data_IF_182052790815
#
_entry.id   IF_182052790815
#
_cell.length_a   1.000
_cell.length_b   1.000
_cell.length_c   1.000
_cell.angle_alpha   90.00
_cell.angle_beta   90.00
_cell.angle_gamma   90.00
#
_symmetry.space_group_name_H-M   'P 1'
#
loop_
_entity.id
_entity.type
_entity.pdbx_description
1 polymer ?
#
# COMPACT_ATOMS: atom_id res chain seq x y z
N UNK A 1 -25.06 10.40 -11.02
CA UNK A 1 -24.78 10.49 -9.75
C UNK A 1 -23.05 10.92 -9.91
N UNK A 2 -22.30 11.74 -9.55
CA UNK A 2 -21.26 12.15 -9.48
C UNK A 2 -20.07 10.65 -9.23
N UNK A 3 -18.89 10.68 -9.87
CA UNK A 3 -18.28 9.50 -10.38
C UNK A 3 -17.78 9.07 -8.59
N UNK A 4 -16.99 10.03 -7.83
CA UNK A 4 -16.95 10.35 -6.50
C UNK A 4 -18.12 10.16 -5.50
N UNK A 5 -17.84 9.46 -4.54
CA UNK A 5 -19.23 10.17 -3.42
C UNK A 5 -18.31 10.32 -2.09
N UNK A 6 -16.84 10.44 -2.17
CA UNK A 6 -16.50 10.60 -0.64
C UNK A 6 -15.59 11.64 -0.96
N UNK A 7 -15.18 12.87 -0.14
CA UNK A 7 -13.64 13.49 -0.08
C UNK A 7 -12.52 12.30 -0.61
N UNK A 8 -11.54 12.23 -0.89
CA UNK A 8 -10.60 11.47 -1.13
C UNK A 8 -8.97 12.02 -0.52
N UNK A 9 -8.29 11.16 0.60
CA UNK A 9 -6.66 11.51 0.28
C UNK A 9 -6.40 10.60 -0.28
N UNK A 10 -5.29 11.34 -1.79
CA UNK A 10 -4.27 10.41 -2.35
C UNK A 10 -2.73 10.61 -2.15
N UNK A 11 -1.83 9.97 -1.67
CA UNK A 11 -0.97 9.37 -1.21
C UNK A 11 -0.22 9.63 -2.97
N UNK A 12 1.13 9.56 -2.81
CA UNK A 12 2.00 9.80 -4.22
C UNK A 12 3.15 10.43 -4.00
N UNK A 13 4.11 9.55 -5.09
CA UNK A 13 5.50 9.62 -4.78
C UNK A 13 5.79 10.08 -6.15
N UNK A 14 7.13 10.28 -6.59
CA UNK A 14 7.96 9.99 -7.61
C UNK A 14 8.36 8.95 -7.66
N UNK A 15 8.77 8.40 -9.12
CA UNK A 15 9.40 6.89 -9.61
C UNK A 15 11.00 6.96 -8.40
N UNK A 16 11.08 5.69 -7.95
CA UNK A 16 12.19 5.97 -6.99
C UNK A 16 13.81 5.76 -7.88
N UNK A 17 13.14 5.25 -9.31
CA UNK A 17 14.10 4.48 -10.12
C UNK A 17 14.36 6.25 -11.69
N UNK A 18 15.23 6.98 -11.68
CA UNK A 18 15.33 7.85 -12.26
C UNK A 18 14.88 7.60 -13.70
N UNK A 19 15.48 6.54 -14.67
CA UNK A 19 14.88 6.40 -15.55
C UNK A 19 13.49 5.96 -16.13
N UNK A 20 12.90 6.01 -15.03
CA UNK A 20 11.24 5.29 -14.98
C UNK A 20 10.27 7.45 -14.42
N UNK A 21 11.09 8.10 -13.96
CA UNK A 21 10.93 9.52 -13.62
C UNK A 21 10.67 10.48 -15.01
N UNK A 22 9.73 11.09 -14.92
CA UNK A 22 8.85 12.25 -15.77
C UNK A 22 8.56 13.29 -15.46
N UNK A 23 8.49 13.54 -13.80
CA UNK A 23 8.32 14.92 -13.13
C UNK A 23 9.42 15.26 -12.77
N UNK A 24 10.02 16.16 -12.81
CA UNK A 24 11.02 16.69 -11.51
C UNK A 24 10.71 16.70 -10.12
N UNK A 25 10.86 16.86 -8.72
CA UNK A 25 10.66 16.86 -7.56
C UNK A 25 10.17 17.66 -7.01
N UNK A 26 10.16 19.26 -7.69
CA UNK A 26 9.62 20.29 -7.51
C UNK A 26 7.84 20.35 -8.03
N UNK A 27 7.27 19.35 -9.07
CA UNK A 27 6.57 18.96 -9.82
C UNK A 27 5.47 18.31 -8.97
N UNK A 28 6.33 16.79 -8.18
CA UNK A 28 5.22 16.13 -7.33
C UNK A 28 4.83 16.88 -6.35
N UNK A 29 3.65 16.71 -6.42
CA UNK A 29 2.48 16.69 -5.28
C UNK A 29 2.03 15.63 -4.18
N UNK A 30 2.86 15.31 -3.71
CA UNK A 30 3.10 13.73 -2.92
C UNK A 30 1.58 13.69 -2.16
N UNK A 31 0.80 14.67 -1.48
CA UNK A 31 -0.49 14.36 -1.00
C UNK A 31 -1.46 15.26 -1.55
N UNK A 32 -2.85 14.72 -1.92
CA UNK A 32 -3.46 15.17 -2.58
C UNK A 32 -4.65 15.43 -1.92
N UNK A 33 -5.68 16.31 -2.02
CA UNK A 33 -7.34 15.77 -1.74
C UNK A 33 -8.21 15.96 -3.75
N UNK A 34 -8.64 14.72 -3.52
CA UNK A 34 -9.76 14.78 -4.44
C UNK A 34 -11.29 14.59 -3.93
N UNK A 35 -11.89 15.78 -4.44
CA UNK A 35 -13.16 15.90 -3.80
C UNK A 35 -14.05 15.29 -4.43
N UNK A 36 -15.33 15.35 -3.82
CA UNK A 36 -16.61 15.14 -4.48
C UNK A 36 -16.76 15.41 -5.84
N UNK A 37 -16.97 16.76 -5.67
CA UNK A 37 -16.95 17.33 -7.65
C UNK A 37 -16.03 16.94 -8.03
N UNK A 38 -14.85 16.45 -7.92
CA UNK A 38 -13.96 15.78 -8.85
C UNK A 38 -12.42 16.70 -8.92
N UNK A 39 -12.90 17.70 -8.23
CA UNK A 39 -11.61 18.52 -8.11
C UNK A 39 -10.80 18.12 -7.56
N UNK A 40 -9.27 18.47 -7.91
CA UNK A 40 -8.09 17.86 -6.75
C UNK A 40 -7.29 18.90 -6.46
N UNK A 41 -7.00 19.20 -5.20
CA UNK A 41 -5.55 20.58 -4.87
C UNK A 41 -5.04 19.37 -4.17
N UNK A 42 -3.80 19.93 -4.33
CA UNK A 42 -2.11 19.64 -3.18
C UNK A 42 -2.58 20.08 -1.96
N UNK A 43 -1.98 19.19 -0.83
CA UNK A 43 -1.68 19.67 0.62
C UNK A 43 0.17 20.32 0.51
N UNK A 44 -0.17 21.57 0.16
CA UNK A 44 1.35 22.01 -0.35
C UNK A 44 2.14 22.02 1.08
N UNK A 45 1.90 21.75 2.32
CA UNK A 45 2.87 21.31 3.57
C UNK A 45 3.44 20.06 3.62
N UNK A 46 3.06 18.95 2.39
CA UNK A 46 4.48 18.13 2.02
C UNK A 46 4.74 17.81 0.82
N UNK A 47 4.52 19.32 0.07
CA UNK A 47 5.35 19.19 -1.05
C UNK A 47 6.92 18.96 -1.09
N UNK A 48 7.51 19.07 0.13
CA UNK A 48 8.95 19.16 0.89
C UNK A 48 9.27 17.96 1.22
N UNK A 49 8.25 16.99 1.23
CA UNK A 49 8.58 15.47 2.62
C UNK A 49 9.40 14.87 1.53
N UNK A 50 9.84 13.79 2.42
CA UNK A 50 11.30 12.86 1.18
C UNK A 50 11.75 13.37 0.29
N UNK A 51 12.87 12.50 -0.22
CA UNK A 51 13.37 12.39 -1.10
C UNK A 51 11.90 11.88 -2.43
N UNK A 52 11.39 10.70 -2.40
CA UNK A 52 10.35 10.44 -2.94
C UNK A 52 9.24 10.66 -2.63
N UNK A 53 8.40 11.39 -1.69
CA UNK A 53 7.12 11.50 -1.29
C UNK A 53 6.87 11.34 0.32
N UNK A 54 5.76 11.06 0.20
CA UNK A 54 5.23 10.10 1.29
C UNK A 54 4.01 9.26 1.16
N UNK A 55 4.46 8.26 1.82
CA UNK A 55 3.92 6.75 1.19
C UNK A 55 2.93 6.13 1.85
N UNK A 56 2.86 6.68 3.46
CA UNK A 56 1.50 6.27 4.20
C UNK A 56 1.59 7.47 5.22
N UNK A 57 0.29 7.11 6.02
CA UNK A 57 -0.64 7.91 6.81
C UNK A 57 -1.78 7.32 7.52
N UNK A 58 -1.07 7.17 8.86
CA UNK A 58 -2.69 6.81 10.32
C UNK A 58 -2.88 8.37 10.68
N UNK A 59 -3.93 7.90 11.54
CA UNK A 59 -4.16 8.85 12.17
C UNK A 59 -5.32 8.14 13.05
N UNK A 60 -5.71 8.60 14.70
CA UNK A 60 -6.76 7.77 15.09
C UNK A 60 -7.00 8.99 16.27
N UNK A 61 -8.55 8.99 16.52
CA UNK A 61 -9.38 9.42 17.10
C UNK A 61 -8.88 9.71 18.32
N UNK A 62 -7.97 9.39 19.26
CA UNK A 62 -7.21 9.48 20.54
C UNK A 62 -5.90 10.83 20.40
N UNK A 63 -6.06 10.62 19.16
CA UNK A 63 -5.05 12.39 19.07
C UNK A 63 -5.84 12.37 18.15
N UNK A 64 -5.99 13.44 18.51
CA UNK A 64 -7.28 14.63 17.78
C UNK A 64 -6.00 15.25 16.90
N UNK A 65 -5.29 16.05 17.12
CA UNK A 65 -4.57 17.05 16.10
C UNK A 65 -3.11 16.54 15.26
N UNK A 66 -2.75 14.65 15.44
CA UNK A 66 -1.87 14.53 15.26
C UNK A 66 -1.89 13.27 13.89
N UNK A 67 -1.14 13.57 13.33
CA UNK A 67 -0.91 12.61 12.32
C UNK A 67 0.44 12.05 12.15
N UNK A 68 0.17 10.22 11.76
CA UNK A 68 1.45 9.74 11.43
C UNK A 68 1.88 9.48 10.13
N UNK A 69 3.09 10.08 10.15
CA UNK A 69 3.57 10.13 8.05
C UNK A 69 4.73 9.12 7.85
N UNK A 70 4.79 8.40 6.81
CA UNK A 70 5.74 7.58 6.31
C UNK A 70 6.37 8.57 5.46
N UNK A 71 7.72 8.16 5.66
CA UNK A 71 8.33 9.07 4.68
C UNK A 71 9.76 8.06 4.09
N UNK A 72 9.79 7.19 3.21
CA UNK A 72 10.58 5.49 2.78
C UNK A 72 11.03 5.01 4.29
N UNK A 73 11.70 5.66 4.83
CA UNK A 73 12.26 5.21 6.01
C UNK A 73 12.78 6.00 7.17
N UNK A 74 11.64 7.10 7.17
CA UNK A 74 11.48 7.15 8.70
C UNK A 74 9.89 7.38 9.20
N UNK A 75 9.27 8.12 10.10
CA UNK A 75 7.91 8.28 10.17
C UNK A 75 8.48 9.28 11.40
N UNK A 76 7.36 10.11 10.83
CA UNK A 76 7.18 11.46 11.37
C UNK A 76 5.37 11.43 11.94
N UNK A 77 5.61 12.61 13.56
CA UNK A 77 4.24 12.24 14.07
C UNK A 77 4.35 13.96 14.01
N UNK A 78 3.11 14.30 13.04
CA UNK A 78 3.21 15.91 12.74
C UNK A 78 1.73 16.32 13.33
N UNK A 79 1.93 17.17 14.52
CA UNK A 79 0.98 17.70 14.73
C UNK A 79 0.15 18.89 14.09
N UNK A 80 -0.81 18.91 13.48
CA UNK A 80 -1.73 19.68 12.84
C UNK A 80 -1.81 21.48 12.63
N UNK A 81 -2.33 21.39 13.97
CA UNK A 81 -2.33 22.59 14.75
C UNK A 81 -1.41 23.59 14.54
N UNK A 82 -0.18 23.09 15.10
CA UNK A 82 1.47 23.78 15.20
C UNK A 82 2.32 23.62 13.86
N UNK A 83 1.76 22.92 13.15
CA UNK A 83 2.03 22.37 11.95
C UNK A 83 3.99 22.36 12.36
N UNK A 84 4.09 21.38 13.59
CA UNK A 84 5.15 20.98 13.74
C UNK A 84 5.80 19.48 13.81
N UNK A 85 6.62 19.21 13.60
CA UNK A 85 6.72 17.03 13.49
C UNK A 85 8.24 16.90 14.43
N UNK A 86 8.16 15.95 14.71
CA UNK A 86 9.26 14.89 15.53
C UNK A 86 9.20 13.61 14.68
N UNK A 87 10.49 13.28 14.56
CA UNK A 87 10.50 11.84 13.98
C UNK A 87 10.40 10.50 15.68
N UNK A 88 9.92 9.55 14.60
CA UNK A 88 9.86 8.96 15.86
C UNK A 88 11.07 7.72 16.02
N UNK A 89 11.50 7.31 16.93
CA UNK A 89 12.80 6.85 17.28
C UNK A 89 12.00 5.13 17.44
N UNK A 90 12.06 4.20 16.02
CA UNK A 90 11.86 3.36 16.01
C UNK A 90 12.93 2.42 16.02
N UNK A 91 14.38 2.88 15.67
CA UNK A 91 15.62 2.22 15.29
C UNK A 91 15.64 1.94 14.06
N UNK A 92 16.11 0.69 13.51
CA UNK A 92 16.24 0.09 12.08
C UNK A 92 15.16 0.28 11.75
N UNK A 93 14.46 0.74 10.48
CA UNK A 93 13.40 0.85 9.73
C UNK A 93 14.05 0.94 8.35
N UNK A 94 13.34 0.70 7.18
CA UNK A 94 13.90 0.82 5.85
C UNK A 94 12.75 0.76 4.83
N UNK A 95 12.39 1.20 4.20
CA UNK A 95 11.23 0.97 2.35
C UNK A 95 9.85 0.59 3.27
N UNK A 96 9.41 1.73 4.46
CA UNK A 96 8.13 1.30 4.65
C UNK A 96 6.87 1.62 4.22
N UNK A 97 6.36 0.65 3.61
CA UNK A 97 5.13 0.78 2.41
C UNK A 97 3.84 1.60 3.26
N UNK A 98 3.36 0.51 4.18
CA UNK A 98 2.38 0.78 5.06
C UNK A 98 2.48 1.30 6.85
N UNK A 99 1.78 2.26 6.92
CA UNK A 99 0.99 1.96 8.59
C UNK A 99 -0.37 2.39 8.84
N UNK A 100 -0.42 1.77 10.37
CA UNK A 100 -1.61 2.05 10.25
C UNK A 100 -2.24 1.67 12.18
N UNK A 101 -3.12 2.17 12.49
CA UNK A 101 -3.60 1.65 13.69
C UNK A 101 -4.13 0.31 14.17
N UNK A 102 -3.74 -0.64 14.91
CA UNK A 102 -4.49 -1.72 15.28
C UNK A 102 -4.27 -1.38 16.82
N UNK A 103 -5.70 -1.58 17.20
CA UNK A 103 -6.24 -1.18 18.71
C UNK A 103 -5.77 0.05 19.35
N UNK A 104 -4.76 0.16 20.02
CA UNK A 104 -3.57 1.45 20.12
C UNK A 104 -2.58 1.22 20.06
N UNK A 105 -2.06 0.19 18.63
CA UNK A 105 -0.50 0.03 18.24
C UNK A 105 -0.35 0.76 17.03
N UNK A 106 0.48 1.67 16.85
CA UNK A 106 1.03 1.78 15.24
C UNK A 106 1.26 1.13 14.78
N UNK A 107 1.19 -0.02 13.64
CA UNK A 107 2.01 -1.06 13.52
C UNK A 107 2.31 -0.69 12.01
N UNK A 108 4.03 -0.99 11.92
CA UNK A 108 4.78 -0.58 10.62
C UNK A 108 5.01 -1.68 9.61
N UNK A 109 4.77 -2.01 8.69
CA UNK A 109 5.33 -3.17 7.69
C UNK A 109 6.88 -2.02 6.83
N UNK A 110 7.71 -3.20 7.55
CA UNK A 110 9.06 -2.90 7.30
C UNK A 110 9.67 -3.92 6.20
N UNK A 111 9.56 -3.51 4.93
CA UNK A 111 9.90 -4.31 3.97
C UNK A 111 11.51 -4.68 3.85
N UNK A 112 12.22 -3.68 4.23
CA UNK A 112 13.61 -4.01 4.03
C UNK A 112 14.32 -4.86 5.31
N UNK A 113 13.40 -4.97 6.23
CA UNK A 113 14.11 -5.94 7.14
C UNK A 113 12.89 -6.79 7.36
N UNK A 114 12.17 -7.49 7.11
CA UNK A 114 11.20 -8.43 6.96
C UNK A 114 10.53 -8.60 8.19
N UNK A 115 10.17 -7.27 8.68
CA UNK A 115 9.54 -6.99 10.16
C UNK A 115 8.13 -6.67 10.11
N UNK A 116 7.91 -6.87 10.91
CA UNK A 116 6.52 -5.73 11.48
C UNK A 116 7.00 -5.08 13.19
N UNK A 117 6.80 -3.66 13.02
CA UNK A 117 7.52 -3.09 13.94
C UNK A 117 5.66 -2.57 14.77
N UNK A 118 5.46 -3.08 16.21
CA UNK A 118 4.31 -1.98 17.15
C UNK A 118 5.09 -1.25 17.70
N UNK A 119 4.57 0.20 17.62
CA UNK A 119 4.68 1.08 18.42
C UNK A 119 4.12 1.73 18.71
N UNK A 120 4.22 2.40 20.25
CA UNK A 120 2.83 2.66 21.02
C UNK A 120 3.08 4.27 21.01
N UNK A 121 2.59 5.11 20.66
CA UNK A 121 2.12 6.80 20.82
C UNK A 121 2.42 7.36 21.79
N UNK A 122 1.42 6.49 22.76
CA UNK A 122 1.39 7.50 23.76
C UNK A 122 2.51 7.13 24.57
N UNK A 123 3.04 6.17 24.54
CA UNK A 123 4.37 6.06 25.76
C UNK A 123 5.98 6.02 24.59
N UNK A 124 5.94 6.70 23.88
CA UNK A 124 6.54 7.25 22.32
C UNK A 124 8.04 5.79 22.70
N UNK A 125 7.34 4.38 22.39
CA UNK A 125 8.42 3.08 22.60
C UNK A 125 8.06 2.68 21.73
N UNK A 126 8.88 1.84 20.49
CA UNK A 126 8.55 0.21 20.32
C UNK A 126 8.13 -0.82 21.31
N UNK A 127 7.01 -0.98 21.53
CA UNK A 127 6.43 -2.31 21.80
C UNK A 127 7.04 -3.85 21.70
N UNK A 128 7.00 -3.79 20.33
CA UNK A 128 7.19 -5.39 19.62
C UNK A 128 7.91 -5.06 18.08
N UNK A 129 8.49 -6.28 18.08
CA UNK A 129 9.25 -5.84 16.84
C UNK A 129 8.97 -7.74 16.19
N UNK A 130 7.93 -7.80 15.50
CA UNK A 130 7.87 -9.56 14.79
C UNK A 130 9.18 -9.45 14.09
N UNK A 131 10.15 -10.64 13.89
CA UNK A 131 11.00 -10.89 12.52
C UNK A 131 9.83 -11.99 11.83
N UNK A 132 9.72 -11.94 10.48
CA UNK A 132 8.80 -12.74 9.92
C UNK A 132 9.88 -13.89 9.27
N UNK A 133 11.45 -14.21 9.56
CA UNK A 133 12.43 -14.99 9.66
C UNK A 133 11.96 -16.62 10.06
N UNK A 134 11.32 -16.50 11.05
CA UNK A 134 10.71 -17.63 11.39
C UNK A 134 10.03 -18.65 10.36
N UNK A 135 9.11 -17.92 9.76
CA UNK A 135 8.40 -18.67 8.50
C UNK A 135 9.15 -18.81 7.32
N UNK A 136 10.37 -18.86 7.39
CA UNK A 136 10.84 -19.02 5.99
C UNK A 136 10.87 -20.76 5.91
N UNK A 137 10.84 -21.15 4.97
CA UNK A 137 11.18 -22.23 4.60
C UNK A 137 12.54 -22.81 4.13
N UNK A 138 12.98 -24.31 4.86
CA UNK A 138 14.37 -24.41 3.61
C UNK A 138 14.34 -24.21 2.79
N UNK A 139 15.50 -24.09 2.00
CA UNK A 139 16.15 -23.95 0.28
C UNK A 139 16.78 -25.03 0.03
N UNK A 140 15.79 -26.26 -0.50
CA UNK A 140 16.57 -26.95 -1.82
C UNK A 140 17.27 -26.42 -2.35
N UNK A 141 18.94 -25.65 -2.57
CA UNK A 141 19.95 -25.32 -3.17
C UNK A 141 19.70 -25.80 -4.92
N UNK A 142 19.15 -25.50 -5.54
CA UNK A 142 19.16 -25.53 -6.94
C UNK A 142 20.38 -25.14 -7.62
N UNK A 143 21.44 -25.90 -8.16
CA UNK A 143 22.51 -25.45 -8.27
C UNK A 143 22.86 -24.17 -9.68
N UNK A 144 21.70 -24.10 -10.17
CA UNK A 144 20.98 -23.15 -11.64
C UNK A 144 20.74 -21.75 -11.34
N UNK A 145 20.47 -21.24 -9.86
CA UNK A 145 20.23 -19.77 -9.64
C UNK A 145 21.15 -18.87 -8.85
N UNK A 146 21.28 -17.91 -9.66
CA UNK A 146 22.77 -17.17 -9.46
C UNK A 146 22.40 -16.08 -8.82
N UNK A 147 21.30 -15.56 -8.44
CA UNK A 147 20.77 -14.85 -6.91
C UNK A 147 19.95 -14.65 -6.38
N UNK A 148 19.65 -15.34 -5.58
CA UNK A 148 18.43 -14.98 -4.33
C UNK A 148 18.57 -13.65 -3.04
N UNK A 149 17.65 -13.00 -3.86
CA UNK A 149 17.47 -11.95 -2.68
C UNK A 149 16.56 -12.22 -1.33
N UNK A 150 17.12 -12.55 -0.64
CA UNK A 150 16.52 -13.14 0.63
C UNK A 150 15.10 -12.11 1.50
N UNK A 151 13.89 -11.96 1.18
CA UNK A 151 13.03 -11.08 1.44
C UNK A 151 11.74 -11.33 1.24
N UNK A 152 10.81 -11.39 2.19
CA UNK A 152 9.26 -11.96 2.10
C UNK A 152 8.92 -10.71 1.60
N UNK A 153 9.08 -9.71 1.59
CA UNK A 153 9.20 -7.93 1.13
C UNK A 153 7.49 -7.92 1.93
N UNK A 154 7.50 -7.37 3.23
CA UNK A 154 5.76 -6.80 4.15
C UNK A 154 6.05 -5.64 3.61
N UNK A 155 4.27 -5.93 3.24
CA UNK A 155 3.94 -4.34 2.92
C UNK A 155 2.78 -4.44 3.35
N UNK A 156 2.10 -4.93 4.65
CA UNK A 156 0.69 -4.70 5.08
C UNK A 156 0.65 -5.70 6.23
N UNK A 157 0.67 -4.85 7.58
CA UNK A 157 0.07 -5.59 9.10
C UNK A 157 -1.62 -5.52 8.82
N UNK A 158 -2.33 -6.40 9.46
CA UNK A 158 -3.81 -6.32 9.87
C UNK A 158 -4.16 -6.99 10.33
N UNK A 159 -5.24 -6.74 10.92
CA UNK A 159 -6.03 -8.20 12.24
C UNK A 159 -7.03 -9.50 11.05
N UNK A 160 -7.43 -10.31 10.99
CA UNK A 160 -7.97 -10.89 10.62
C UNK A 160 -9.43 -10.89 11.05
N UNK A 161 -10.41 -11.67 10.51
CA UNK A 161 -11.72 -11.92 10.78
C UNK A 161 -12.05 -12.54 12.23
N UNK A 162 -11.03 -12.85 12.91
CA UNK A 162 -10.47 -13.79 14.30
C UNK A 162 -10.03 -12.80 15.59
N UNK A 163 -9.36 -11.57 14.93
CA UNK A 163 -8.83 -10.24 15.15
C UNK A 163 -7.31 -10.89 15.90
N UNK A 164 -7.33 -12.10 14.78
CA UNK A 164 -5.32 -12.07 14.62
C UNK A 164 -4.56 -10.98 13.98
N UNK A 165 -3.19 -11.07 14.29
CA UNK A 165 -1.98 -10.71 13.22
C UNK A 165 -1.86 -11.25 12.29
N UNK A 166 -1.92 -10.60 11.09
CA UNK A 166 -1.82 -11.35 10.05
C UNK A 166 -0.43 -10.12 9.23
N UNK A 167 0.40 -10.58 8.03
CA UNK A 167 1.38 -10.19 7.16
C UNK A 167 0.89 -10.46 6.08
N UNK A 168 0.54 -9.18 5.29
CA UNK A 168 0.85 -9.27 3.06
C UNK A 168 2.05 -9.41 3.14
N UNK A 169 2.80 -10.27 2.05
CA UNK A 169 3.80 -10.52 1.63
C UNK A 169 3.97 -10.73 0.54
N UNK A 170 5.29 -10.57 -0.26
CA UNK A 170 5.44 -10.90 -1.93
C UNK A 170 5.41 -12.05 -1.65
N UNK A 171 6.51 -12.98 -1.00
CA UNK A 171 7.00 -13.92 -1.07
C UNK A 171 6.75 -14.80 0.25
N UNK A 172 5.60 -16.19 0.36
CA UNK A 172 5.35 -16.87 1.37
C UNK A 172 6.41 -17.45 1.61
N UNK A 173 7.50 -18.22 0.43
CA UNK A 173 8.65 -18.98 1.03
C UNK A 173 10.30 -17.91 1.68
N UNK A 174 9.61 -16.91 1.86
CA UNK A 174 10.82 -15.73 2.17
C UNK A 174 11.97 -15.58 0.93
N UNK A 175 11.93 -16.82 -0.01
CA UNK A 175 12.91 -16.08 -1.18
C UNK A 175 12.63 -15.65 -2.34
N UNK A 176 13.01 -14.82 -2.64
CA UNK A 176 12.68 -13.85 -4.53
C UNK A 176 14.10 -14.47 -5.46
N UNK A 177 13.63 -15.61 -6.23
CA UNK A 177 14.82 -15.64 -7.37
C UNK A 177 14.90 -14.90 -8.48
N UNK A 178 15.71 -14.68 -8.64
CA UNK A 178 16.22 -13.79 -9.98
C UNK A 178 16.67 -14.70 -10.92
N UNK A 179 15.21 -15.12 -11.64
CA UNK A 179 16.00 -15.57 -13.26
C UNK A 179 15.96 -14.52 -14.27
N UNK A 180 17.17 -14.16 -14.57
CA UNK A 180 17.92 -13.37 -15.80
C UNK A 180 16.73 -13.84 -16.89
N UNK A 181 16.66 -15.20 -17.16
CA UNK A 181 16.59 -16.06 -18.45
C UNK A 181 15.45 -16.39 -18.34
N UNK A 182 14.02 -17.04 -17.78
CA UNK A 182 13.17 -17.29 -17.47
C UNK A 182 12.08 -16.06 -17.15
N UNK A 183 11.97 -15.36 -16.26
CA UNK A 183 11.32 -14.46 -16.54
C UNK A 183 10.80 -13.77 -17.63
N UNK A 184 11.09 -13.72 -18.89
CA UNK A 184 11.07 -13.52 -20.09
C UNK A 184 9.74 -14.41 -20.59
N UNK A 185 9.90 -15.93 -19.87
CA UNK A 185 8.89 -16.48 -20.45
C UNK A 185 7.47 -17.14 -19.43
N UNK A 186 8.12 -17.04 -18.26
CA UNK A 186 7.24 -17.56 -18.05
C UNK A 186 6.57 -16.55 -16.19
N UNK A 187 6.43 -15.60 -16.88
CA UNK A 187 5.68 -14.55 -16.00
C UNK A 187 4.90 -14.58 -14.74
N UNK A 188 4.14 -16.07 -14.42
CA UNK A 188 3.33 -15.98 -14.37
C UNK A 188 3.25 -16.47 -12.59
N UNK A 189 4.00 -16.89 -12.05
CA UNK A 189 3.95 -17.29 -10.71
C UNK A 189 4.40 -16.32 -9.46
N UNK A 190 3.67 -15.36 -8.78
CA UNK A 190 3.80 -14.68 -7.73
C UNK A 190 3.97 -16.01 -6.73
N UNK A 191 4.54 -16.23 -5.59
CA UNK A 191 4.41 -16.80 -4.25
C UNK A 191 3.79 -15.86 -3.07
N UNK A 192 3.15 -15.19 -3.76
CA UNK A 192 2.72 -13.86 -2.79
C UNK A 192 1.20 -14.74 -1.71
N UNK A 193 1.31 -13.87 -0.23
CA UNK A 193 0.45 -14.68 0.98
C UNK A 193 0.02 -13.98 1.76
N UNK A 194 -0.51 -14.62 2.94
CA UNK A 194 -0.94 -14.33 4.05
C UNK A 194 0.19 -15.18 5.07
N UNK A 195 1.00 -14.10 5.73
CA UNK A 195 1.34 -14.63 7.24
C UNK A 195 0.55 -14.80 8.64
N UNK A 196 -0.25 -15.43 8.99
CA UNK A 196 -0.23 -15.66 10.51
C UNK A 196 0.21 -15.09 11.73
N UNK A 197 0.75 -14.37 11.69
CA UNK A 197 2.02 -13.89 13.34
C UNK A 197 1.31 -14.52 14.54
N UNK A 198 0.07 -14.33 15.01
CA UNK A 198 0.09 -15.16 16.54
C UNK A 198 -0.17 -16.77 16.03
N UNK A 199 -0.82 -17.57 14.91
CA UNK A 199 -0.69 -18.74 14.78
C UNK A 199 0.41 -19.83 14.35
N UNK A 200 0.80 -18.87 13.42
CA UNK A 200 1.97 -19.32 12.34
C UNK A 200 1.65 -19.81 11.54
N UNK A 201 0.27 -19.93 10.99
CA UNK A 201 -0.10 -20.41 9.99
C UNK A 201 0.36 -19.28 8.86
N UNK A 202 0.28 -20.22 7.39
CA UNK A 202 1.16 -19.82 6.28
C UNK A 202 0.01 -19.86 5.07
N UNK A 203 -0.60 -18.99 4.18
CA UNK A 203 -1.69 -19.03 3.39
C UNK A 203 -0.85 -18.54 2.38
N UNK A 204 -0.47 -19.36 1.22
CA UNK A 204 0.09 -19.28 -0.02
C UNK A 204 -1.16 -19.13 -1.11
N UNK A 205 -1.44 -17.85 -1.26
CA UNK A 205 -2.62 -17.58 -2.31
C UNK A 205 -1.80 -17.53 -3.79
N UNK A 206 -0.64 -17.37 -3.77
CA UNK A 206 -0.06 -16.88 -5.38
C UNK A 206 -0.37 -15.78 -5.82
N UNK A 207 -0.54 -15.03 -4.89
CA UNK A 207 -0.18 -13.22 -5.47
C UNK A 207 0.88 -12.90 -5.88
N UNK A 208 0.62 -11.92 -7.15
CA UNK A 208 2.05 -11.25 -7.79
C UNK A 208 2.48 -10.27 -7.26
N UNK A 209 2.98 -10.30 -6.35
CA UNK A 209 3.63 -8.92 -5.41
C UNK A 209 1.52 -7.97 -4.71
N UNK A 210 1.28 -8.20 -3.99
CA UNK A 210 0.39 -8.26 -3.47
C UNK A 210 0.64 -6.84 -2.06
N UNK A 211 -0.29 -5.86 -2.32
CA UNK A 211 0.28 -4.39 -2.12
C UNK A 211 -0.71 -3.97 -0.41
N UNK A 212 -1.95 -4.08 -0.87
CA UNK A 212 -2.87 -4.25 0.49
C UNK A 212 -3.72 -4.92 0.49
N UNK A 213 -4.40 -5.48 1.33
CA UNK A 213 -6.02 -5.87 2.45
C UNK A 213 -6.87 -5.23 2.55
N UNK A 214 -8.11 -5.22 2.14
CA UNK A 214 -9.01 -5.05 3.25
C UNK A 214 -10.19 -6.14 3.45
N UNK A 215 -11.02 -6.00 4.58
CA UNK A 215 -11.67 -6.57 5.24
C UNK A 215 -12.77 -5.92 4.66
N UNK A 216 -14.19 -6.65 4.21
CA UNK A 216 -15.26 -6.08 2.97
C UNK A 216 -16.46 -7.34 3.24
N UNK A 217 -17.41 -7.00 3.66
CA UNK A 217 -18.36 -7.83 3.65
C UNK A 217 -17.91 -9.20 3.76
N UNK A 218 -17.24 -9.69 4.56
CA UNK A 218 -16.94 -11.04 5.41
C UNK A 218 -15.71 -11.25 4.54
N UNK A 219 -15.34 -10.46 3.42
CA UNK A 219 -14.67 -11.12 2.57
C UNK A 219 -12.87 -10.45 2.96
N UNK A 220 -12.03 -10.90 2.53
CA UNK A 220 -10.36 -10.35 1.99
C UNK A 220 -10.45 -10.10 0.38
N UNK A 221 -10.25 -8.56 0.06
CA UNK A 221 -10.11 -7.81 -1.00
C UNK A 221 -8.62 -7.58 -0.94
N UNK A 222 -7.83 -8.33 -1.96
CA UNK A 222 -6.35 -8.14 -2.10
C UNK A 222 -6.28 -7.45 -3.05
N UNK A 223 -4.89 -6.45 -3.50
CA UNK A 223 -4.18 -5.54 -4.58
C UNK A 223 -3.13 -6.47 -4.67
N UNK A 224 -3.20 -7.45 -6.13
CA UNK A 224 -2.64 -7.90 -6.66
C UNK A 224 -2.16 -7.32 -7.61
N UNK A 225 -0.64 -6.81 -7.58
CA UNK A 225 -0.08 -5.69 -8.56
C UNK A 225 0.21 -5.92 -9.58
N UNK A 226 1.10 -7.36 -9.52
CA UNK A 226 1.58 -7.57 -10.72
C UNK A 226 0.80 -8.45 -11.12
N UNK A 227 -0.62 -8.76 -10.78
CA UNK A 227 -1.36 -9.18 -11.71
C UNK A 227 -2.63 -8.33 -12.18
N UNK A 228 -2.53 -7.12 -11.98
CA UNK A 228 -3.28 -6.13 -11.85
C UNK A 228 -4.75 -6.07 -11.86
N UNK A 229 -5.18 -6.66 -10.84
CA UNK A 229 -6.08 -7.46 -10.14
C UNK A 229 -6.68 -6.70 -8.69
N UNK A 230 -7.90 -6.96 -8.23
CA UNK A 230 -8.04 -6.97 -6.67
C UNK A 230 -8.81 -8.54 -6.51
N UNK A 231 -8.00 -9.52 -5.47
CA UNK A 231 -8.39 -10.82 -5.49
C UNK A 231 -9.11 -10.71 -4.54
N UNK A 232 -10.60 -11.39 -4.40
CA UNK A 232 -11.54 -11.57 -3.09
C UNK A 232 -11.75 -12.83 -2.72
N UNK A 233 -10.86 -12.99 -1.56
CA UNK A 233 -11.33 -14.44 -0.65
C UNK A 233 -12.33 -14.18 0.21
N UNK A 234 -12.54 -15.55 0.52
CA UNK A 234 -13.28 -15.93 1.65
C UNK A 234 -12.93 -15.83 2.93
N UNK A 235 -13.29 -16.01 4.09
CA UNK A 235 -12.68 -16.21 5.59
C UNK A 235 -11.74 -17.18 5.42
N UNK A 236 -11.80 -18.64 4.80
CA UNK A 236 -10.96 -19.43 4.44
C UNK A 236 -9.56 -19.28 3.00
N UNK A 237 -9.55 -18.38 2.85
CA UNK A 237 -8.84 -18.06 1.76
C UNK A 237 -9.26 -18.63 0.27
N UNK A 238 -10.24 -18.91 0.44
CA UNK A 238 -10.68 -19.35 -1.36
C UNK A 238 -11.11 -18.03 -1.89
N UNK A 239 -10.17 -18.17 -3.06
CA UNK A 239 -10.68 -17.56 -4.27
C UNK A 239 -12.21 -17.22 -4.65
N UNK A 240 -12.78 -16.43 -4.25
CA UNK A 240 -14.31 -15.99 -4.77
C UNK A 240 -14.17 -15.60 -6.20
N UNK A 241 -13.44 -14.26 -6.38
CA UNK A 241 -13.45 -13.37 -7.80
C UNK A 241 -12.30 -12.49 -7.78
N UNK A 242 -12.22 -12.04 -9.24
CA UNK A 242 -10.97 -11.36 -9.32
C UNK A 242 -12.16 -10.31 -10.30
N UNK A 243 -11.03 -8.86 -9.99
CA UNK A 243 -11.53 -7.46 -10.39
C UNK A 243 -10.31 -7.29 -11.24
N UNK A 244 -10.58 -7.24 -12.21
CA UNK A 244 -9.55 -6.48 -13.40
C UNK A 244 -9.50 -4.89 -13.39
N UNK A 245 -8.12 -4.72 -13.21
CA UNK A 245 -7.92 -2.65 -12.91
C UNK A 245 -7.24 -2.43 -13.99
N UNK A 246 -6.10 -3.59 -14.74
CA UNK A 246 -5.51 -2.94 -15.72
C UNK A 246 -4.29 -2.38 -15.17
N UNK A 247 -3.76 -1.44 -14.48
CA UNK A 247 -3.05 -1.26 -13.90
C UNK A 247 -2.30 -1.77 -12.26
N UNK A 248 -0.55 -1.15 -12.09
CA UNK A 248 -0.25 -1.83 -10.65
C UNK A 248 -0.91 -0.80 -9.65
N UNK A 249 -1.21 -1.93 -8.45
CA UNK A 249 -2.28 -1.33 -7.61
C UNK A 249 -1.35 -0.89 -6.49
N UNK A 250 -1.82 -0.18 -5.31
CA UNK A 250 -0.98 0.12 -4.48
C UNK A 250 -1.90 0.06 -2.95
N UNK A 251 -2.74 1.29 -2.90
CA UNK A 251 -3.59 1.76 -2.03
C UNK A 251 -5.24 1.52 -2.11
N UNK A 252 -6.33 1.02 -1.13
CA UNK A 252 -7.57 0.80 -1.57
C UNK A 252 -8.20 1.42 0.06
N UNK A 253 -9.58 2.16 -0.35
CA UNK A 253 -10.36 2.70 0.58
C UNK A 253 -11.58 2.15 0.18
N UNK A 254 -12.71 2.45 1.50
CA UNK A 254 -13.76 1.59 0.86
C UNK A 254 -14.89 2.21 1.70
N UNK A 255 -16.26 2.29 1.41
CA UNK A 255 -17.62 2.57 2.08
C UNK A 255 -18.38 1.43 1.79
N UNK A 256 -18.81 0.46 2.68
CA UNK A 256 -19.69 -0.86 2.77
C UNK A 256 -20.77 0.00 2.49
N UNK A 257 -21.26 1.31 3.51
CA UNK A 257 -22.80 1.94 3.43
C UNK A 257 -22.76 2.50 2.25
N UNK A 258 -21.75 2.72 1.79
CA UNK A 258 -22.69 3.08 -0.22
C UNK A 258 -22.04 2.52 -0.78
N UNK A 259 -21.92 1.75 -0.69
CA UNK A 259 -21.22 0.28 -1.93
C UNK A 259 -20.29 0.61 -2.28
N UNK A 260 -19.25 0.99 -2.27
CA UNK A 260 -18.09 2.03 -3.44
C UNK A 260 -16.58 1.64 -2.36
N UNK A 261 -15.99 1.19 -3.52
CA UNK A 261 -14.84 1.35 -3.47
C UNK A 261 -13.61 2.05 -4.26
N UNK A 262 -12.42 2.89 -3.55
CA UNK A 262 -11.58 3.34 -4.43
C UNK A 262 -10.56 2.88 -4.45
N UNK A 263 -9.88 2.90 -5.61
CA UNK A 263 -8.24 1.99 -5.59
C UNK A 263 -7.46 2.22 -6.45
N UNK A 264 -6.49 3.18 -5.97
CA UNK A 264 -5.05 3.65 -6.68
C UNK A 264 -4.27 2.92 -7.29
N UNK A 265 -4.27 3.15 -8.85
CA UNK A 265 -3.66 2.46 -9.59
C UNK A 265 -2.36 3.39 -9.91
N UNK A 266 -0.84 3.31 -9.93
CA UNK A 266 0.08 3.71 -10.67
C UNK A 266 0.16 3.73 -12.09
N UNK A 267 0.91 4.83 -12.51
CA UNK A 267 0.76 4.62 -14.12
C UNK A 267 2.23 3.40 -14.81
N UNK A 268 1.81 3.25 -16.06
CA UNK A 268 2.47 1.98 -16.40
C UNK A 268 4.23 2.35 -16.12
N UNK A 269 4.97 1.83 -16.07
CA UNK A 269 6.01 2.44 -15.70
C UNK A 269 7.26 2.02 -17.25
N UNK A 270 8.06 2.73 -18.07
CA UNK A 270 8.22 3.11 -18.89
C UNK A 270 9.27 1.51 -19.35
N UNK A 271 9.90 1.00 -18.44
CA UNK A 271 10.70 -0.29 -18.79
C UNK A 271 9.62 -0.90 -18.82
N UNK A 272 8.21 -1.16 -18.53
CA UNK A 272 7.41 -2.43 -18.95
C UNK A 272 6.63 -2.66 -20.20
N UNK A 273 6.84 -0.74 -20.84
CA UNK A 273 5.99 -0.83 -22.26
C UNK A 273 6.81 -1.32 -23.64
N UNK A 274 8.05 -2.31 -23.16
CA UNK A 274 8.34 -2.76 -23.94
C UNK A 274 7.58 -4.08 -24.29
N UNK A 275 7.53 -4.94 -23.10
CA UNK A 275 6.84 -6.21 -22.52
C UNK A 275 5.47 -6.22 -22.46
N UNK A 276 5.23 -5.14 -22.49
CA UNK A 276 3.53 -5.41 -22.00
C UNK A 276 2.72 -5.77 -23.26
N UNK A 277 2.20 -6.67 -23.98
CA UNK A 277 1.23 -6.77 -25.35
C UNK A 277 0.67 -5.85 -25.78
N UNK A 278 -0.33 -5.27 -24.80
CA UNK A 278 -1.04 -3.63 -25.17
C UNK A 278 -0.09 -2.39 -25.32
N UNK A 279 0.63 -2.41 -25.03
CA UNK A 279 1.64 -1.14 -25.62
C UNK A 279 0.86 0.57 -24.69
N UNK A 280 -0.11 0.41 -24.35
CA UNK A 280 -0.87 1.06 -23.84
C UNK A 280 -0.46 1.68 -22.77
N UNK A 281 -0.02 3.10 -22.39
CA UNK A 281 0.65 3.81 -21.06
C UNK A 281 -0.47 3.94 -20.45
N UNK A 282 -0.56 3.51 -19.17
CA UNK A 282 -1.65 3.95 -18.54
C UNK A 282 -1.28 5.37 -17.66
N UNK A 283 -2.01 6.13 -17.15
CA UNK A 283 -1.75 7.23 -15.93
C UNK A 283 -1.96 6.81 -14.30
N UNK A 284 -1.43 7.63 -13.44
CA UNK A 284 -1.81 7.27 -11.97
C UNK A 284 -3.18 7.80 -12.28
N UNK A 285 -3.91 7.03 -11.14
CA UNK A 285 -5.77 7.20 -11.46
C UNK A 285 -6.17 6.33 -9.91
N UNK A 286 -7.01 7.08 -9.95
CA UNK A 286 -8.02 6.73 -8.62
C UNK A 286 -9.31 5.90 -9.30
N UNK A 287 -9.76 4.38 -9.43
CA UNK A 287 -10.42 3.60 -9.88
C UNK A 287 -11.85 3.65 -8.95
N UNK A 288 -13.12 3.66 -9.20
CA UNK A 288 -13.82 3.50 -8.30
C UNK A 288 -14.43 1.80 -8.88
N UNK A 289 -15.37 1.38 -7.71
CA UNK A 289 -15.93 0.09 -7.53
C UNK A 289 -16.63 0.08 -7.13
N UNK A 290 -17.92 -0.65 -8.07
CA UNK A 290 -19.58 -1.31 -7.09
C UNK A 290 -18.68 -2.80 -6.14
N UNK A 291 -18.72 -2.32 -5.03
CA UNK A 291 -18.48 -3.76 -4.27
C UNK A 291 -19.99 -4.81 -4.60
N UNK A 292 -20.99 -4.26 -4.40
CA UNK A 292 -21.89 -5.69 -4.61
C UNK A 292 -21.74 -6.52 -5.95
N UNK A 293 -21.54 -5.50 -7.50
CA UNK A 293 -21.52 -6.07 -8.15
C UNK A 293 -20.07 -6.65 -8.77
N UNK A 294 -19.13 -6.01 -7.84
CA UNK A 294 -17.87 -6.11 -8.26
C UNK A 294 -17.16 -5.94 -9.40
N UNK A 295 -17.35 -4.75 -10.05
CA UNK A 295 -17.10 -4.21 -11.21
C UNK A 295 -16.38 -2.69 -11.25
N UNK A 296 -15.83 -2.51 -11.77
CA UNK A 296 -15.09 -0.72 -12.05
C UNK A 296 -16.42 -0.11 -12.62
N UNK A 297 -16.62 1.20 -11.40
CA UNK A 297 -17.77 1.86 -12.14
C UNK A 297 -17.15 3.24 -12.75
N UNK A 298 -16.12 3.59 -13.20
CA UNK A 298 -14.98 5.09 -13.36
C UNK A 298 -13.86 4.97 -13.06
N UNK A 299 -13.15 5.71 -13.67
CA UNK A 299 -12.09 6.46 -12.86
C UNK A 299 -11.52 7.54 -13.27
N UNK A 300 -10.95 8.03 -12.50
CA UNK A 300 -9.98 10.05 -12.55
C UNK A 300 -8.74 9.67 -12.59
N UNK A 301 -7.65 10.48 -13.31
CA UNK A 301 -6.47 10.64 -13.35
C UNK A 301 -6.19 11.18 -12.45
N UNK A 302 -5.08 11.51 -11.40
CA UNK A 302 -4.20 11.78 -11.00
C UNK A 302 -2.81 12.48 -11.34
N UNK A 303 -2.88 14.18 -11.48
CA UNK A 303 -1.62 14.76 -11.85
C UNK A 303 -0.57 14.88 -10.73
N UNK A 304 0.82 14.99 -11.26
CA UNK A 304 1.44 15.29 -10.27
C UNK A 304 2.34 14.70 -9.64
N UNK A 305 1.43 13.41 -9.55
CA UNK A 305 2.51 12.41 -9.08
C UNK A 305 3.20 11.29 -10.30
N UNK A 306 4.09 10.27 -9.84
CA UNK A 306 4.53 9.16 -10.42
C UNK A 306 3.75 8.11 -10.20
N UNK A 307 4.04 7.83 -8.79
CA UNK A 307 3.05 6.30 -8.44
C UNK A 307 2.26 6.83 -7.77
N UNK A 308 0.96 5.94 -7.36
CA UNK A 308 -0.01 6.14 -5.99
C UNK A 308 0.06 5.39 -5.54
N UNK A 309 0.27 6.05 -4.16
CA UNK A 309 1.14 4.63 -3.15
C UNK A 309 -0.26 4.72 -2.07
N UNK A 310 -0.91 5.19 -1.66
CA UNK A 310 -2.12 5.17 -1.18
C UNK A 310 -3.44 5.59 -0.96
N UNK A 311 -4.62 5.54 -0.74
CA UNK A 311 -6.02 6.13 -0.99
C UNK A 311 -6.48 5.97 0.01
N UNK A 312 -7.00 6.93 1.04
CA UNK A 312 -8.03 7.40 2.22
C UNK A 312 -9.52 8.04 2.07
N UNK A 313 -10.38 7.71 2.62
CA UNK A 313 -11.84 8.10 2.65
C UNK A 313 -11.40 9.17 3.84
N UNK A 314 -11.93 10.13 3.31
CA UNK A 314 -11.95 11.43 4.40
C UNK A 314 -13.81 11.54 5.07
N UNK A 315 -13.09 11.57 6.42
CA UNK A 315 -14.30 12.61 7.07
C UNK A 315 -14.24 13.90 6.98
N UNK A 316 -15.22 14.58 7.07
CA UNK A 316 -15.16 15.76 7.90
C UNK A 316 -14.43 16.45 8.35
N UNK A 317 -13.80 15.85 9.29
CA UNK A 317 -12.77 16.15 10.44
C UNK A 317 -11.67 16.33 9.67
N UNK A 318 -11.30 14.97 9.42
CA UNK A 318 -9.68 14.81 7.98
C UNK A 318 -9.59 15.51 7.66
N UNK A 319 -10.39 15.70 6.17
CA UNK A 319 -10.56 16.95 5.52
C UNK A 319 -10.23 18.46 6.05
N UNK A 320 -10.54 18.93 6.85
CA UNK A 320 -10.36 19.55 7.61
C UNK A 320 -9.50 20.01 8.17
N UNK A 321 -8.66 18.95 8.36
CA UNK A 321 -6.83 18.97 9.04
C UNK A 321 -6.13 19.29 7.50
N UNK A 322 -6.38 18.38 6.73
CA UNK A 322 -5.52 18.30 5.37
C UNK A 322 -5.96 19.79 4.92
N UNK A 323 -7.05 19.93 4.68
CA UNK A 323 -7.69 21.80 4.16
C UNK A 323 -6.53 23.40 4.82
N UNK A 324 -6.21 22.52 6.26
CA UNK A 324 -5.73 23.69 6.97
C UNK A 324 -3.55 23.58 7.12
N UNK A 325 -3.70 22.36 6.39
CA UNK A 325 -2.68 22.14 5.71
C UNK A 325 -2.27 22.51 4.51
N UNK A 326 -2.93 23.15 3.83
CA UNK A 326 -2.73 23.21 2.41
C UNK A 326 -2.30 24.76 1.62
#
# INVERSE_FOLDING_TARGET
MGLIKHDLLVLGSQNAKEQDQKLTREQVRPVQILYRDGSIKPVNFFNSWGEVGVSSIAWDSRYADELFVSENEEIRRLNVASRSFKSLDIGKAGDIHDIHFLDDILWISNTEHDEAIGFSPETNKVKERISLASFRTEYEKSDDLEKVIDRFHCNQIFLNYKNEKCALIHHVSGWQYYRILFEALVKQQGDGGVLNLDTQEVFPLKLQSPHSVRLINGNYWIQDSGDRSVKIFDQKWKLLSTIELGGFGRGMAFSEKDNVGYIGLSATRKRYLKVIPTGKYLHNRVVTVDLEKRKTSGEIVIPNIEQVDNVYILDNEMLSKFESLS
#
